data_IF_094538122015
#
_entry.id   IF_094538122015
#
_cell.length_a   1.000
_cell.length_b   1.000
_cell.length_c   1.000
_cell.angle_alpha   90.00
_cell.angle_beta   90.00
_cell.angle_gamma   90.00
#
_symmetry.space_group_name_H-M   'P 1'
#
loop_
_entity.id
_entity.type
_entity.pdbx_description
1 polymer ?
#
# COMPACT_ATOMS: atom_id res chain seq x y z
N UNK A 1 4.21 -14.66 29.80
CA UNK A 1 2.43 -14.95 29.46
C UNK A 1 2.26 -14.51 27.84
N UNK A 2 2.95 -15.48 27.55
CA UNK A 2 2.46 -15.67 26.08
C UNK A 2 1.28 -15.75 25.75
N UNK A 3 0.77 -14.82 24.60
CA UNK A 3 -0.59 -15.36 23.70
C UNK A 3 -0.22 -15.65 22.71
N UNK A 4 -0.08 -16.54 21.84
CA UNK A 4 0.09 -17.23 20.76
C UNK A 4 -1.34 -16.83 19.18
N UNK A 5 -1.49 -17.22 18.16
CA UNK A 5 -1.81 -17.29 17.21
C UNK A 5 -2.69 -16.03 16.48
N UNK A 6 -2.35 -15.47 15.18
CA UNK A 6 -3.78 -15.67 14.44
C UNK A 6 -2.50 -16.53 13.41
N UNK A 7 -2.83 -17.80 13.30
CA UNK A 7 -2.40 -18.68 12.59
C UNK A 7 -3.80 -18.99 11.98
N UNK A 8 -4.69 -18.81 11.04
CA UNK A 8 -6.04 -19.16 10.85
C UNK A 8 -5.54 -19.91 9.42
N UNK A 9 -5.83 -21.42 9.18
CA UNK A 9 -5.67 -21.93 7.95
C UNK A 9 -6.54 -22.11 6.90
N UNK A 10 -6.01 -22.00 5.97
CA UNK A 10 -6.99 -21.82 4.71
C UNK A 10 -8.16 -22.77 4.51
N UNK A 11 -9.14 -23.31 5.05
CA UNK A 11 -9.74 -24.37 4.78
C UNK A 11 -11.19 -24.17 5.42
N UNK A 12 -11.95 -23.07 4.94
CA UNK A 12 -13.11 -22.44 5.39
C UNK A 12 -13.90 -21.84 4.21
N UNK A 13 -13.17 -22.01 2.99
CA UNK A 13 -14.25 -21.51 1.74
C UNK A 13 -14.61 -22.34 1.03
N UNK A 14 -14.37 -24.15 1.12
CA UNK A 14 -14.77 -24.70 0.13
C UNK A 14 -15.90 -25.60 0.95
N UNK A 15 -16.83 -24.99 1.37
CA UNK A 15 -18.39 -25.39 2.33
C UNK A 15 -19.43 -24.27 2.15
N UNK A 16 -18.77 -23.63 0.82
CA UNK A 16 -20.44 -22.22 0.47
C UNK A 16 -20.85 -22.66 -0.78
N UNK A 17 -20.26 -23.38 -1.86
CA UNK A 17 -20.35 -24.31 -2.95
C UNK A 17 -21.57 -24.96 -2.80
N UNK A 18 -22.77 -24.50 -2.47
CA UNK A 18 -24.43 -25.63 -3.28
C UNK A 18 -25.73 -25.09 -2.29
N UNK A 19 -26.29 -24.65 -3.03
CA UNK A 19 -28.15 -24.05 -2.82
C UNK A 19 -28.10 -23.05 -2.74
N UNK A 20 -28.75 -22.04 -3.56
CA UNK A 20 -29.13 -21.53 -4.34
C UNK A 20 -30.68 -22.34 -4.63
N UNK A 21 -32.30 -22.03 -4.05
CA UNK A 21 -33.05 -21.33 -4.78
C UNK A 21 -33.80 -20.06 -3.99
N UNK A 22 -34.34 -18.93 -4.81
CA UNK A 22 -35.11 -18.10 -5.15
C UNK A 22 -35.97 -17.93 -3.92
N UNK A 23 -36.35 -17.01 -2.98
CA UNK A 23 -37.83 -16.32 -2.78
C UNK A 23 -37.66 -14.92 -3.26
N UNK A 24 -38.85 -14.53 -4.31
CA UNK A 24 -39.02 -13.11 -4.58
C UNK A 24 -40.18 -12.56 -3.82
N UNK A 25 -39.89 -11.32 -3.20
CA UNK A 25 -41.23 -10.66 -2.67
C UNK A 25 -40.47 -9.17 -2.72
N UNK A 26 -41.50 -8.57 -3.65
CA UNK A 26 -41.73 -7.12 -4.35
C UNK A 26 -42.45 -6.80 -2.91
N UNK A 27 -41.98 -5.55 -2.33
CA UNK A 27 -42.94 -4.80 -1.61
C UNK A 27 -42.06 -3.27 -1.57
N UNK A 28 -42.55 -2.83 -2.98
CA UNK A 28 -42.02 -1.11 -2.97
C UNK A 28 -42.21 0.18 -1.93
N UNK A 29 -41.36 1.20 -1.22
CA UNK A 29 -41.61 1.96 -0.65
C UNK A 29 -40.79 2.73 -1.54
N UNK A 30 -41.66 3.83 -2.29
CA UNK A 30 -41.46 5.22 -2.89
C UNK A 30 -42.01 6.34 -1.90
N UNK A 31 -40.90 6.64 -0.82
CA UNK A 31 -41.27 7.67 -0.54
C UNK A 31 -39.69 8.28 0.36
N UNK A 32 -38.58 8.97 0.08
CA UNK A 32 -38.98 10.16 -0.17
C UNK A 32 -37.69 10.93 -1.02
N UNK A 33 -38.01 11.49 -2.16
CA UNK A 33 -37.30 12.85 -2.87
C UNK A 33 -36.94 13.67 -1.63
N UNK A 34 -35.48 13.41 -1.10
CA UNK A 34 -35.30 14.70 -0.03
C UNK A 34 -35.19 15.44 -1.52
N UNK A 35 -35.41 16.49 -1.40
CA UNK A 35 -34.27 17.87 -2.05
C UNK A 35 -33.24 17.61 -1.36
N UNK A 36 -32.57 18.12 -2.75
CA UNK A 36 -30.97 18.41 -2.63
C UNK A 36 -30.48 19.19 -1.32
N UNK A 37 -30.14 18.71 -0.29
CA UNK A 37 -29.71 20.25 0.86
C UNK A 37 -28.27 20.50 -0.43
N UNK A 38 -28.72 21.40 -0.41
CA UNK A 38 -27.61 22.42 -1.05
C UNK A 38 -26.31 22.29 0.24
N UNK A 39 -25.31 21.51 -0.80
CA UNK A 39 -24.14 21.68 -0.30
C UNK A 39 -23.79 22.92 -0.27
N UNK A 40 -23.35 23.58 0.73
CA UNK A 40 -23.37 24.82 0.45
C UNK A 40 -21.86 24.89 -0.49
N UNK A 41 -22.28 26.41 -0.84
CA UNK A 41 -21.11 26.80 -1.99
C UNK A 41 -19.02 26.56 -1.42
N UNK A 42 -18.88 25.32 -1.36
CA UNK A 42 -17.19 25.11 -1.40
C UNK A 42 -17.08 25.04 -2.96
N UNK A 43 -15.96 26.39 -3.26
CA UNK A 43 -15.46 26.69 -4.71
C UNK A 43 -15.35 25.39 -5.44
N UNK A 44 -16.15 25.71 -6.47
CA UNK A 44 -16.15 24.90 -7.59
C UNK A 44 -15.07 24.11 -7.74
N UNK A 45 -15.07 23.24 -7.84
CA UNK A 45 -13.71 21.86 -7.91
C UNK A 45 -12.57 22.34 -9.08
N UNK A 46 -11.43 22.32 -9.32
CA UNK A 46 -10.94 23.07 -10.11
C UNK A 46 -10.59 21.54 -11.04
N UNK A 47 -11.10 21.35 -12.25
CA UNK A 47 -11.11 20.20 -13.03
C UNK A 47 -10.03 20.20 -13.37
N UNK A 48 -9.13 21.07 -13.53
CA UNK A 48 -7.31 20.39 -14.40
C UNK A 48 -6.71 20.42 -13.20
N UNK A 49 -6.83 21.33 -11.89
CA UNK A 49 -5.99 20.34 -11.21
C UNK A 49 -6.35 19.02 -10.13
N UNK A 50 -7.78 18.85 -10.61
CA UNK A 50 -8.08 17.18 -10.06
C UNK A 50 -7.54 16.59 -11.13
N UNK A 51 -7.74 16.89 -12.40
CA UNK A 51 -6.93 15.96 -13.39
C UNK A 51 -5.25 15.75 -12.72
N UNK A 52 -4.87 16.73 -12.22
CA UNK A 52 -3.60 16.90 -12.52
C UNK A 52 -2.96 15.98 -10.71
N UNK A 53 -3.71 16.16 -9.94
CA UNK A 53 -3.51 15.61 -8.71
C UNK A 53 -3.75 13.90 -8.55
N UNK A 54 -4.87 13.77 -9.27
CA UNK A 54 -5.02 12.13 -9.93
C UNK A 54 -4.29 11.53 -10.64
N UNK A 55 -3.21 12.06 -11.97
CA UNK A 55 -1.71 11.73 -12.49
C UNK A 55 -0.91 11.85 -11.68
N UNK A 56 -0.91 12.52 -10.50
CA UNK A 56 0.55 12.47 -9.44
C UNK A 56 -0.19 11.14 -8.38
N UNK A 57 -1.31 11.07 -8.41
CA UNK A 57 -1.56 9.95 -7.07
C UNK A 57 -1.25 8.83 -7.90
N UNK A 58 -1.02 8.31 -8.87
CA UNK A 58 -1.23 7.37 -9.94
C UNK A 58 0.22 7.19 -10.04
N UNK A 59 1.22 8.26 -10.20
CA UNK A 59 2.70 8.09 -9.92
C UNK A 59 3.47 7.47 -8.60
N UNK A 60 2.81 8.83 -7.99
CA UNK A 60 3.31 8.17 -6.48
C UNK A 60 3.12 7.00 -5.99
N UNK A 61 2.00 6.18 -6.30
CA UNK A 61 1.57 5.26 -5.82
C UNK A 61 2.63 4.03 -6.50
N UNK A 62 2.67 4.23 -7.73
CA UNK A 62 3.96 3.16 -8.51
C UNK A 62 5.15 3.81 -7.68
N UNK A 63 5.31 4.90 -7.80
CA UNK A 63 6.98 4.93 -7.15
C UNK A 63 6.73 4.26 -5.38
N UNK A 64 5.77 4.26 -4.55
CA UNK A 64 6.16 4.28 -3.50
C UNK A 64 6.18 2.77 -3.23
N UNK A 65 5.72 2.04 -4.39
CA UNK A 65 5.39 0.14 -4.32
C UNK A 65 6.68 -0.01 -5.07
N UNK A 66 7.47 1.16 -5.73
CA UNK A 66 9.33 0.64 -5.79
C UNK A 66 10.11 0.68 -4.52
N UNK A 67 9.85 2.11 -3.31
CA UNK A 67 10.38 2.26 -2.84
C UNK A 67 9.87 1.07 -1.29
N UNK A 68 8.96 0.37 -1.41
CA UNK A 68 8.27 -1.04 -0.64
C UNK A 68 8.50 -1.88 -0.94
N UNK A 69 9.14 -2.65 -1.91
CA UNK A 69 8.55 -3.44 -2.53
C UNK A 69 8.57 -4.98 -1.72
N UNK A 70 8.67 -4.94 -0.55
CA UNK A 70 8.44 -6.00 0.12
C UNK A 70 6.83 -5.35 0.60
N UNK A 71 6.06 -4.74 1.00
CA UNK A 71 4.62 -3.91 1.27
C UNK A 71 4.14 -4.66 -0.12
N UNK A 72 4.81 -4.07 -1.38
CA UNK A 72 3.93 -4.54 -2.74
C UNK A 72 3.61 -5.79 -2.99
N UNK A 73 4.70 -6.90 -2.58
CA UNK A 73 4.61 -8.28 -2.74
C UNK A 73 3.62 -8.80 -2.13
N UNK A 74 3.37 -8.12 -0.45
CA UNK A 74 2.48 -9.04 0.73
C UNK A 74 1.29 -8.39 0.24
N UNK A 75 0.78 -7.11 -0.52
CA UNK A 75 -0.10 -6.57 -0.99
C UNK A 75 -0.61 -6.85 -2.33
N UNK A 76 -0.05 -7.94 -2.70
CA UNK A 76 -0.43 -8.66 -4.22
C UNK A 76 -0.26 -8.03 -5.50
N UNK A 77 1.15 -6.94 -5.32
CA UNK A 77 1.54 -5.95 -6.27
C UNK A 77 3.25 -6.66 -6.82
N UNK A 78 3.08 -7.62 -7.55
CA UNK A 78 4.39 -8.38 -7.66
C UNK A 78 5.20 -7.93 -8.49
N UNK A 79 5.32 -6.59 -8.98
CA UNK A 79 6.01 -5.69 -10.14
C UNK A 79 7.22 -5.82 -9.71
N UNK A 80 7.39 -6.10 -8.44
CA UNK A 80 8.80 -5.51 -7.47
C UNK A 80 8.95 -7.03 -6.62
N UNK A 81 8.72 -8.00 -7.15
CA UNK A 81 9.08 -9.61 -6.35
C UNK A 81 10.75 -9.93 -6.45
N UNK A 82 11.17 -9.04 -7.06
CA UNK A 82 12.82 -9.50 -7.21
C UNK A 82 13.67 -8.55 -6.12
N UNK A 83 12.84 -7.50 -5.73
CA UNK A 83 13.89 -6.03 -5.45
C UNK A 83 13.68 -6.60 -3.61
N UNK A 84 15.40 -6.23 -2.84
CA UNK A 84 15.44 -6.37 -1.74
C UNK A 84 16.58 -4.99 -1.42
N UNK A 85 16.42 -3.87 -0.75
CA UNK A 85 16.66 -2.77 -1.01
C UNK A 85 17.98 -3.33 0.13
N UNK A 86 18.87 -3.23 0.32
CA UNK A 86 19.81 -3.06 1.54
C UNK A 86 19.56 -1.88 2.70
N UNK A 87 19.52 -2.87 3.65
CA UNK A 87 19.05 -1.50 5.23
C UNK A 87 19.97 -0.98 5.41
N UNK A 88 20.25 0.06 4.95
CA UNK A 88 21.88 0.42 5.14
C UNK A 88 21.34 2.06 5.24
N UNK A 89 22.63 3.15 5.47
CA UNK A 89 22.37 4.39 5.64
C UNK A 89 22.27 4.93 3.91
N UNK A 90 22.40 4.32 3.03
CA UNK A 90 22.72 4.76 1.77
C UNK A 90 21.14 4.92 1.50
N UNK A 91 20.21 3.49 1.67
CA UNK A 91 18.98 3.50 1.18
C UNK A 91 17.79 4.18 2.30
N UNK A 92 18.32 4.13 3.72
CA UNK A 92 17.30 5.06 4.22
C UNK A 92 17.43 6.74 4.07
N UNK A 93 18.73 7.16 3.47
CA UNK A 93 19.03 8.76 2.86
C UNK A 93 18.05 8.54 1.52
N UNK A 94 18.06 7.56 0.72
CA UNK A 94 17.48 7.44 -0.35
C UNK A 94 15.74 7.79 -0.30
N UNK A 95 15.44 6.90 0.82
CA UNK A 95 13.76 7.12 1.35
C UNK A 95 13.66 8.12 1.88
N UNK A 96 14.66 8.89 2.48
CA UNK A 96 14.45 10.40 2.99
C UNK A 96 13.99 11.62 1.98
N UNK A 97 14.75 11.23 1.05
CA UNK A 97 14.62 11.72 -0.40
C UNK A 97 13.87 11.89 -1.09
N UNK A 98 13.08 10.67 -1.22
CA UNK A 98 11.91 10.26 -1.71
C UNK A 98 10.62 11.05 -0.81
N UNK A 99 10.51 10.79 0.42
CA UNK A 99 9.60 11.32 0.72
C UNK A 99 9.79 13.32 1.38
N UNK A 100 10.36 13.45 1.13
CA UNK A 100 10.70 15.00 1.09
C UNK A 100 10.02 15.73 -0.57
N UNK A 101 10.60 14.87 -1.26
CA UNK A 101 10.20 15.13 -2.79
C UNK A 101 8.49 15.04 -2.56
N UNK A 102 8.38 14.31 -2.25
CA UNK A 102 7.00 14.06 -2.04
C UNK A 102 6.01 14.78 -1.34
N UNK A 103 6.53 14.99 -0.18
CA UNK A 103 5.83 16.12 0.64
C UNK A 103 5.48 17.53 -0.06
N UNK A 104 7.24 17.80 -0.82
CA UNK A 104 6.93 19.03 -1.09
C UNK A 104 6.01 19.40 -2.64
N UNK A 105 5.97 17.90 -3.10
CA UNK A 105 5.45 18.17 -4.60
C UNK A 105 3.38 18.12 -3.98
N UNK A 106 3.26 18.09 -3.02
CA UNK A 106 1.77 17.78 -2.31
C UNK A 106 1.24 19.56 -2.25
N UNK A 107 2.48 20.14 -2.24
CA UNK A 107 2.21 21.73 -1.29
C UNK A 107 1.52 22.48 -2.97
N UNK A 108 1.54 21.89 -4.16
CA UNK A 108 1.04 22.59 -5.10
C UNK A 108 -0.77 22.12 -5.48
N UNK A 109 -1.17 21.11 -4.14
CA UNK A 109 -2.51 21.05 -4.36
C UNK A 109 -3.15 21.96 -3.66
N UNK A 110 -3.72 23.08 -3.79
CA UNK A 110 -4.81 23.49 -2.47
C UNK A 110 -6.36 22.43 -2.49
N UNK A 111 -6.25 21.80 -1.20
CA UNK A 111 -7.32 21.12 -0.69
C UNK A 111 -8.78 21.93 -0.89
N UNK A 112 -8.77 23.03 -0.88
CA UNK A 112 -10.19 23.85 -1.03
C UNK A 112 -10.36 23.67 -2.76
N UNK A 113 -9.68 23.31 -3.50
CA UNK A 113 -10.01 23.38 -4.76
C UNK A 113 -10.23 21.50 -5.48
N UNK A 114 -9.68 20.83 -4.82
CA UNK A 114 -9.82 19.94 -4.82
C UNK A 114 -11.15 19.10 -4.82
N UNK A 115 -11.91 18.14 -5.34
CA UNK A 115 -12.61 17.46 -5.09
C UNK A 115 -12.70 16.73 -3.49
N UNK A 116 -14.14 15.93 -3.17
CA UNK A 116 -13.78 15.51 -1.37
C UNK A 116 -13.22 14.24 -1.92
N UNK A 117 -13.57 13.60 -2.68
CA UNK A 117 -12.38 12.26 -3.19
C UNK A 117 -10.53 12.27 -3.27
N UNK A 118 -10.40 13.63 -4.02
CA UNK A 118 -9.13 13.34 -4.33
C UNK A 118 -8.15 14.68 -2.62
N UNK A 119 -9.40 14.80 -2.16
CA UNK A 119 -8.79 15.78 -0.27
C UNK A 119 -8.66 14.41 0.12
N UNK A 120 -9.29 13.85 -0.11
CA UNK A 120 -8.90 12.39 1.34
C UNK A 120 -7.24 11.64 0.50
N UNK A 121 -7.50 11.28 -0.46
CA UNK A 121 -6.45 10.72 -1.06
C UNK A 121 -4.83 11.23 -0.53
N UNK A 122 -5.29 13.10 -0.81
CA UNK A 122 -4.14 13.58 -0.94
C UNK A 122 -3.68 13.75 0.93
N UNK A 123 -4.91 13.94 1.90
CA UNK A 123 -4.76 13.56 3.21
C UNK A 123 -3.81 11.96 3.55
N UNK A 124 -3.90 10.68 3.05
CA UNK A 124 -3.81 9.45 3.27
C UNK A 124 -2.52 9.40 2.58
N UNK A 125 -1.84 10.15 1.53
CA UNK A 125 -0.43 10.18 0.75
C UNK A 125 0.09 11.12 2.23
N UNK A 126 -0.15 12.22 2.63
CA UNK A 126 0.46 12.91 2.87
C UNK A 126 0.94 12.45 4.17
N UNK A 127 -0.74 11.69 5.00
CA UNK A 127 -0.24 11.04 6.32
C UNK A 127 1.05 9.70 6.17
N UNK A 128 0.73 8.86 4.76
CA UNK A 128 1.57 7.64 4.21
C UNK A 128 3.41 8.51 5.02
N UNK A 129 3.48 9.49 3.84
CA UNK A 129 4.61 9.96 3.74
C UNK A 129 5.61 10.49 5.43
N UNK A 130 4.14 11.36 6.06
CA UNK A 130 4.89 12.00 7.45
C UNK A 130 5.33 10.67 8.72
N UNK A 131 3.90 9.55 8.28
CA UNK A 131 4.66 8.73 9.41
C UNK A 131 6.47 7.84 8.72
N UNK A 132 6.62 7.65 7.68
CA UNK A 132 7.56 7.44 7.13
C UNK A 132 8.96 7.54 7.95
N UNK A 133 8.43 9.15 7.52
CA UNK A 133 9.68 10.32 7.72
C UNK A 133 9.71 9.96 9.31
N UNK A 134 8.53 9.62 10.46
CA UNK A 134 8.98 9.60 12.00
C UNK A 134 9.66 8.63 12.22
N UNK A 135 9.48 7.54 11.34
CA UNK A 135 10.01 6.00 11.45
C UNK A 135 11.43 6.30 11.34
N UNK A 136 11.73 6.78 10.30
CA UNK A 136 13.14 6.80 9.71
C UNK A 136 14.16 8.52 10.60
N UNK A 137 13.32 9.11 10.85
CA UNK A 137 13.96 10.17 11.54
C UNK A 137 13.91 10.33 13.26
N UNK A 138 12.73 10.00 14.14
CA UNK A 138 12.52 9.93 15.15
C UNK A 138 12.89 8.44 16.23
N UNK A 139 11.89 7.25 15.24
CA UNK A 139 11.43 6.07 16.09
C UNK A 139 12.92 5.10 16.13
N UNK A 140 13.22 5.32 14.70
CA UNK A 140 14.98 4.42 13.97
C UNK A 140 14.75 3.38 14.57
N UNK A 141 13.93 2.59 14.34
CA UNK A 141 13.47 1.10 14.85
C UNK A 141 15.25 0.51 14.32
N UNK A 142 15.52 0.61 13.49
CA UNK A 142 16.80 0.42 12.89
C UNK A 142 18.38 0.18 13.65
N UNK A 143 17.86 1.64 14.81
CA UNK A 143 18.87 1.42 15.60
C UNK A 143 18.91 0.20 16.84
N UNK A 144 17.86 -0.19 17.51
CA UNK A 144 17.58 -0.60 18.25
C UNK A 144 16.41 -1.73 18.29
N UNK A 145 15.81 -1.84 17.38
CA UNK A 145 15.08 -3.65 16.67
C UNK A 145 15.89 -4.17 15.86
N UNK A 146 16.14 -5.20 16.33
CA UNK A 146 17.27 -6.66 15.57
C UNK A 146 15.76 -7.47 14.80
N UNK A 147 14.60 -7.63 15.14
CA UNK A 147 13.64 -8.01 14.68
C UNK A 147 13.09 -8.05 13.10
N UNK A 148 13.64 -6.34 12.62
CA UNK A 148 13.33 -5.69 11.29
C UNK A 148 14.27 -6.62 10.66
N UNK A 149 15.09 -6.66 10.75
CA UNK A 149 16.67 -7.54 9.90
C UNK A 149 16.04 -9.15 9.52
N UNK A 150 14.77 -9.68 8.53
CA UNK A 150 15.04 -10.76 8.33
C UNK A 150 14.13 -10.75 6.84
N UNK A 151 15.01 -11.64 6.12
CA UNK A 151 14.74 -11.99 4.71
C UNK A 151 13.72 -13.13 4.27
N UNK A 152 13.71 -14.06 5.72
CA UNK A 152 13.03 -15.09 5.12
C UNK A 152 11.92 -15.28 4.83
N UNK A 153 11.01 -14.48 5.88
CA UNK A 153 9.44 -14.06 5.90
C UNK A 153 8.83 -13.74 4.52
N UNK A 154 9.37 -13.31 3.92
CA UNK A 154 8.82 -12.89 2.40
C UNK A 154 9.28 -13.79 1.32
N UNK A 155 10.38 -14.28 1.32
CA UNK A 155 10.67 -15.75 0.67
C UNK A 155 9.70 -17.09 0.70
N UNK A 156 9.72 -17.10 2.26
CA UNK A 156 8.41 -18.20 2.32
C UNK A 156 6.86 -17.88 2.37
N UNK A 157 6.77 -16.49 1.95
CA UNK A 157 5.69 -16.15 0.80
C UNK A 157 4.93 -16.07 -0.04
N UNK A 158 6.53 -15.72 -0.59
CA UNK A 158 6.66 -16.06 -2.02
C UNK A 158 6.87 -17.63 -2.77
N UNK A 159 7.11 -18.70 -1.92
CA UNK A 159 7.20 -20.15 -1.56
C UNK A 159 5.89 -20.38 -1.51
N UNK A 160 5.30 -19.94 -0.76
CA UNK A 160 3.85 -21.19 -0.67
C UNK A 160 2.90 -20.61 -1.18
N UNK A 161 2.50 -18.99 -1.77
CA UNK A 161 1.28 -18.67 -2.05
C UNK A 161 1.49 -19.01 -4.08
N UNK A 162 0.30 -18.86 -4.60
CA UNK A 162 0.10 -19.79 -6.29
C UNK A 162 -0.19 -18.00 -7.02
N UNK A 163 0.12 -16.88 -6.88
CA UNK A 163 -0.23 -15.86 -7.96
C UNK A 163 0.43 -15.49 -8.83
N UNK A 164 2.09 -16.75 -9.28
CA UNK A 164 2.51 -16.90 -10.91
C UNK A 164 3.22 -18.24 -10.86
N UNK A 165 3.46 -18.51 -11.82
CA UNK A 165 4.16 -19.70 -11.94
C UNK A 165 5.04 -19.58 -11.13
N UNK A 166 5.43 -21.21 -11.11
CA UNK A 166 6.24 -21.67 -9.95
C UNK A 166 7.92 -21.30 -10.13
N UNK A 167 8.32 -21.57 -11.49
CA UNK A 167 9.73 -21.07 -12.48
C UNK A 167 9.30 -19.58 -11.88
N UNK A 168 8.79 -18.25 -12.34
CA UNK A 168 8.90 -17.36 -11.96
C UNK A 168 9.05 -16.72 -10.50
N UNK A 169 8.73 -17.29 -9.52
CA UNK A 169 8.26 -16.98 -8.54
C UNK A 169 9.91 -17.32 -8.19
N UNK A 170 10.39 -18.69 -8.58
CA UNK A 170 11.44 -19.07 -7.94
C UNK A 170 12.81 -18.12 -8.42
N UNK A 171 12.37 -18.06 -9.71
CA UNK A 171 13.60 -17.08 -10.21
C UNK A 171 13.35 -15.44 -9.67
N UNK A 172 11.97 -14.90 -8.91
CA UNK A 172 12.07 -13.73 -8.67
C UNK A 172 12.88 -14.22 -6.86
N UNK A 173 12.58 -15.46 -6.01
CA UNK A 173 13.35 -15.25 -4.66
C UNK A 173 15.20 -15.49 -5.12
N UNK A 174 15.20 -16.45 -6.19
CA UNK A 174 16.59 -16.25 -6.19
C UNK A 174 17.46 -14.71 -6.51
N UNK A 175 16.77 -13.80 -7.22
CA UNK A 175 17.50 -12.64 -7.32
C UNK A 175 17.71 -11.77 -6.22
N UNK A 176 16.54 -12.05 -5.06
CA UNK A 176 16.57 -11.36 -3.66
C UNK A 176 17.51 -11.90 -2.78
N UNK A 177 17.94 -13.52 -2.98
CA UNK A 177 18.40 -14.08 -2.54
C UNK A 177 19.93 -13.71 -2.80
N UNK A 178 20.16 -13.78 -3.97
CA UNK A 178 21.49 -12.73 -4.74
C UNK A 178 22.20 -11.33 -3.82
N UNK A 179 21.24 -10.64 -4.05
CA UNK A 179 21.26 -9.00 -2.91
C UNK A 179 21.62 -9.26 -1.73
N UNK A 180 21.12 -10.81 -0.43
CA UNK A 180 21.67 -10.91 0.92
C UNK A 180 23.15 -11.13 0.38
N UNK A 181 23.72 -11.59 -0.68
CA UNK A 181 25.26 -11.83 -0.67
C UNK A 181 26.00 -10.95 -0.70
N UNK A 182 25.70 -10.18 -2.36
CA UNK A 182 26.68 -8.99 -2.23
C UNK A 182 26.60 -8.02 -1.31
N UNK A 183 25.96 -7.71 -0.83
CA UNK A 183 25.20 -6.52 0.15
C UNK A 183 26.36 -6.79 1.60
N UNK A 184 26.54 -8.12 2.30
CA UNK A 184 27.27 -8.23 2.92
C UNK A 184 26.20 -8.10 4.27
N UNK A 185 25.12 -8.77 4.03
CA UNK A 185 24.28 -8.41 5.01
C UNK A 185 24.31 -9.36 6.42
N UNK A 186 25.14 -9.30 7.35
CA UNK A 186 25.66 -9.87 8.48
C UNK A 186 25.25 -9.62 9.55
#
# INVERSE_FOLDING_TARGET
>A
MFTFNYFLPNKYYDMLRKLIPIAALALGFAACSNPEGEAGSNGEADDALNTGFKQYANHFTEAMWQQTPRWATEMGYHKYDSLLPAPDAASRSASLVFIETQLDSLQAYDPAKLTASNVTDLKMIKNFLESHKWELTKLKKFEWDPTDYNVTGLIAFMLSEQYAPLDQRLKDCYKRLEQVLHEGIY
#
